data_IF_986205437767
#
_entry.id   IF_986205437767
#
_cell.length_a   1.000
_cell.length_b   1.000
_cell.length_c   1.000
_cell.angle_alpha   90.00
_cell.angle_beta   90.00
_cell.angle_gamma   90.00
#
_symmetry.space_group_name_H-M   'P 1'
#
loop_
_entity.id
_entity.type
_entity.pdbx_description
1 polymer ?
#
# COMPACT_ATOMS: atom_id res chain seq x y z
N UNK A 1 -16.62 34.26 -7.34
CA UNK A 1 -16.62 35.12 -8.62
C UNK A 1 -16.05 36.33 -7.85
N UNK A 2 -14.95 36.91 -8.03
CA UNK A 2 -13.90 37.92 -7.61
C UNK A 2 -13.85 38.99 -8.04
N UNK A 3 -13.86 40.25 -7.97
CA UNK A 3 -13.39 41.49 -8.59
C UNK A 3 -11.81 41.75 -9.12
N UNK A 4 -11.38 41.68 -9.97
CA UNK A 4 -10.20 42.08 -10.59
C UNK A 4 -9.99 43.01 -11.53
N UNK A 5 -9.61 44.51 -10.87
CA UNK A 5 -9.29 45.08 -12.07
C UNK A 5 -10.66 45.86 -12.07
N UNK A 6 -11.09 45.71 -11.09
CA UNK A 6 -12.96 46.70 -11.83
C UNK A 6 -13.56 46.12 -12.68
N UNK A 7 -13.24 44.45 -12.70
CA UNK A 7 -14.24 43.66 -13.48
C UNK A 7 -14.32 42.79 -12.60
N UNK A 8 -15.43 42.40 -12.74
CA UNK A 8 -15.91 40.55 -12.73
C UNK A 8 -14.95 39.62 -13.44
N UNK A 9 -14.40 38.44 -12.47
CA UNK A 9 -13.77 37.28 -13.08
C UNK A 9 -14.06 36.22 -12.28
N UNK A 10 -14.63 35.02 -13.01
CA UNK A 10 -14.55 34.02 -12.39
C UNK A 10 -13.32 33.19 -12.70
N UNK A 11 -13.55 32.46 -10.93
CA UNK A 11 -12.24 31.57 -10.18
C UNK A 11 -13.08 30.41 -9.82
N UNK A 12 -12.05 29.46 -10.05
CA UNK A 12 -12.83 28.23 -9.13
C UNK A 12 -12.31 28.13 -7.86
N UNK A 13 -13.57 27.35 -6.94
CA UNK A 13 -13.42 27.88 -5.71
C UNK A 13 -12.44 26.95 -4.70
N UNK A 14 -12.43 25.80 -5.96
CA UNK A 14 -11.31 24.81 -4.70
C UNK A 14 -10.17 24.60 -6.00
N UNK A 15 -9.94 25.48 -6.86
CA UNK A 15 -8.99 25.20 -7.92
C UNK A 15 -9.17 24.66 -8.86
N UNK A 16 -8.69 24.04 -9.96
CA UNK A 16 -8.43 23.41 -10.89
C UNK A 16 -8.06 21.90 -11.22
N UNK A 17 -8.94 20.89 -11.44
CA UNK A 17 -8.70 19.58 -12.30
C UNK A 17 -8.71 19.29 -13.85
N UNK A 18 -7.88 18.35 -14.40
CA UNK A 18 -7.48 18.00 -15.40
C UNK A 18 -8.66 17.12 -15.58
N UNK A 19 -9.66 16.64 -16.02
CA UNK A 19 -10.78 15.34 -16.58
C UNK A 19 -10.17 14.63 -17.30
N UNK A 20 -10.76 13.06 -17.70
CA UNK A 20 -10.29 12.09 -17.98
C UNK A 20 -10.18 12.46 -19.51
N UNK A 21 -10.28 13.66 -20.62
CA UNK A 21 -9.86 14.30 -21.76
C UNK A 21 -9.14 15.29 -22.04
N UNK A 22 -8.16 15.29 -20.96
CA UNK A 22 -6.77 16.11 -20.33
C UNK A 22 -7.62 17.65 -20.34
N UNK A 23 -8.66 18.48 -20.30
CA UNK A 23 -9.20 19.34 -20.22
C UNK A 23 -9.52 19.93 -18.43
N UNK A 24 -8.91 21.51 -18.20
CA UNK A 24 -8.64 22.08 -17.66
C UNK A 24 -10.29 22.07 -16.88
N UNK A 25 -10.87 21.83 -16.40
CA UNK A 25 -11.90 22.30 -15.41
C UNK A 25 -12.52 22.64 -13.48
N UNK A 26 -12.98 23.11 -13.42
CA UNK A 26 -13.14 23.60 -11.83
C UNK A 26 -12.93 22.34 -11.00
N UNK A 27 -12.88 22.40 -10.09
CA UNK A 27 -13.16 21.03 -9.09
C UNK A 27 -14.29 21.08 -8.51
N UNK A 28 -14.72 20.01 -8.50
CA UNK A 28 -16.17 19.84 -7.96
C UNK A 28 -16.22 20.02 -6.57
N UNK A 29 -16.93 20.61 -6.38
CA UNK A 29 -17.20 21.39 -4.41
C UNK A 29 -16.93 20.13 -3.36
N UNK A 30 -16.78 19.22 -3.45
CA UNK A 30 -16.96 17.61 -2.94
C UNK A 30 -15.83 16.74 -2.86
N UNK A 31 -14.69 17.89 -3.99
CA UNK A 31 -13.39 17.04 -4.47
C UNK A 31 -12.27 16.84 -3.31
N UNK A 32 -12.06 16.13 -2.47
CA UNK A 32 -10.93 16.28 -1.51
C UNK A 32 -9.61 16.01 -2.25
N UNK A 33 -9.24 15.00 -2.78
CA UNK A 33 -8.38 14.83 -3.73
C UNK A 33 -8.64 14.79 -5.51
N UNK A 34 -7.24 14.84 -6.05
CA UNK A 34 -7.53 14.21 -7.59
C UNK A 34 -6.31 13.38 -8.10
N UNK A 35 -5.37 13.80 -6.75
CA UNK A 35 -4.22 12.00 -7.32
C UNK A 35 -4.28 11.42 -5.58
N UNK A 36 -3.81 10.69 -6.07
CA UNK A 36 -3.13 9.72 -4.57
C UNK A 36 -2.32 10.78 -3.82
N UNK A 37 -1.38 11.13 -4.37
CA UNK A 37 -0.15 12.24 -3.97
C UNK A 37 -0.96 13.35 -3.00
N UNK A 38 -2.22 13.34 -2.72
CA UNK A 38 -2.88 14.25 -2.06
C UNK A 38 -2.98 13.72 -0.87
N UNK A 39 -3.72 12.13 -0.72
CA UNK A 39 -4.12 11.24 0.77
C UNK A 39 -3.03 11.01 1.13
N UNK A 40 -3.69 10.76 2.25
CA UNK A 40 -2.49 9.76 3.56
C UNK A 40 -1.84 8.57 2.63
N UNK A 41 -0.89 7.86 3.08
CA UNK A 41 -0.25 7.12 2.41
C UNK A 41 -0.68 5.64 2.51
N UNK A 42 -1.84 5.41 3.34
CA UNK A 42 -3.01 4.50 3.66
C UNK A 42 -4.30 4.68 3.16
N UNK A 43 -4.28 5.70 1.89
CA UNK A 43 -5.63 6.02 1.26
C UNK A 43 -5.01 6.52 -0.14
N UNK A 44 -6.43 5.92 -0.87
CA UNK A 44 -5.90 6.03 -2.32
C UNK A 44 -6.67 7.31 -2.70
N UNK A 45 -6.80 7.91 -3.69
CA UNK A 45 -7.76 9.03 -4.23
C UNK A 45 -8.70 8.19 -5.36
N UNK A 46 -10.23 7.84 -4.46
CA UNK A 46 -11.26 7.17 -5.43
C UNK A 46 -12.38 8.09 -5.18
N UNK A 47 -13.08 8.22 -6.42
CA UNK A 47 -14.06 9.11 -6.69
C UNK A 47 -14.06 10.52 -6.09
N UNK A 48 -12.58 11.24 -6.13
CA UNK A 48 -12.98 12.37 -5.59
C UNK A 48 -12.37 12.54 -4.26
N UNK A 49 -12.24 11.48 -3.44
CA UNK A 49 -12.01 11.14 -1.89
C UNK A 49 -10.88 10.60 -1.20
N UNK A 50 -10.32 10.67 -0.18
CA UNK A 50 -9.53 10.11 0.58
C UNK A 50 -9.68 8.59 0.69
N UNK A 51 -10.09 7.62 0.16
CA UNK A 51 -11.05 6.74 0.65
C UNK A 51 -9.93 4.95 1.06
N UNK A 52 -9.84 4.00 1.89
CA UNK A 52 -9.28 3.25 1.91
C UNK A 52 -9.24 2.52 1.27
N UNK A 53 -8.64 1.56 0.04
CA UNK A 53 -8.63 0.75 -1.25
C UNK A 53 -9.15 -0.89 -1.27
N UNK A 54 -8.68 -0.71 -0.17
CA UNK A 54 -9.26 -2.20 0.97
C UNK A 54 -10.69 -2.71 1.19
N UNK A 55 -11.60 -1.16 1.40
CA UNK A 55 -12.74 -1.44 2.26
C UNK A 55 -13.66 -1.13 1.19
N UNK A 56 -13.43 -0.20 -0.04
CA UNK A 56 -14.33 0.94 -0.84
C UNK A 56 -14.56 0.14 -2.26
N UNK A 57 -13.74 -0.98 -2.73
CA UNK A 57 -14.12 -1.37 -4.35
C UNK A 57 -15.13 -2.40 -3.47
N UNK A 58 -15.99 -2.71 -4.57
CA UNK A 58 -17.35 -3.50 -4.43
C UNK A 58 -17.12 -4.55 -3.84
N UNK A 59 -15.85 -5.44 -4.84
CA UNK A 59 -15.34 -6.64 -4.23
C UNK A 59 -13.88 -6.43 -3.66
N UNK A 60 -13.48 -7.01 -2.38
CA UNK A 60 -12.55 -6.92 -2.08
C UNK A 60 -11.38 -7.33 -3.28
N UNK A 61 -10.42 -6.39 -2.95
CA UNK A 61 -8.89 -6.41 -4.16
C UNK A 61 -8.49 -8.21 -3.55
N UNK A 62 -8.72 -8.53 -2.70
CA UNK A 62 -7.55 -9.50 -2.32
C UNK A 62 -8.55 -10.87 -1.90
N UNK A 63 -8.39 -12.23 -2.34
CA UNK A 63 -8.78 -13.36 -2.11
C UNK A 63 -9.42 -13.67 -0.59
N UNK A 64 -10.20 -13.90 -0.39
CA UNK A 64 -10.70 -14.62 1.06
C UNK A 64 -9.85 -14.95 1.68
N UNK A 65 -8.56 -15.46 1.97
CA UNK A 65 -7.75 -16.15 2.81
C UNK A 65 -6.39 -15.32 2.66
N UNK A 66 -6.64 -13.77 2.23
CA UNK A 66 -5.48 -12.77 2.36
C UNK A 66 -6.07 -11.80 3.05
N UNK A 67 -5.45 -11.25 4.00
CA UNK A 67 -5.23 -9.56 4.40
C UNK A 67 -5.11 -8.65 3.22
N UNK A 68 -5.61 -7.55 3.26
CA UNK A 68 -5.50 -6.43 2.46
C UNK A 68 -5.20 -5.57 3.26
N UNK A 69 -3.93 -4.78 2.93
CA UNK A 69 -3.30 -3.85 3.53
C UNK A 69 -2.96 -2.61 2.78
N UNK A 70 -3.08 -1.60 2.78
CA UNK A 70 -2.42 -0.42 1.84
C UNK A 70 -1.15 0.24 1.80
N UNK A 71 -0.34 -0.25 0.94
CA UNK A 71 0.90 0.14 0.61
C UNK A 71 0.98 1.12 -0.32
N UNK A 72 1.68 2.76 -0.70
CA UNK A 72 1.83 3.45 -1.61
C UNK A 72 0.25 3.37 -2.06
N UNK A 73 -0.77 3.95 -1.41
CA UNK A 73 -1.76 4.25 -2.10
C UNK A 73 -2.46 2.96 -2.56
N UNK A 74 -1.87 1.84 -2.96
CA UNK A 74 -2.54 0.77 -3.48
C UNK A 74 -2.97 -0.73 -2.56
N UNK A 75 -3.70 -1.08 -2.96
CA UNK A 75 -4.22 -2.27 -2.08
C UNK A 75 -3.15 -3.71 -2.23
N UNK A 76 -2.18 -3.97 -1.55
CA UNK A 76 -1.96 -5.30 -1.08
C UNK A 76 -2.38 -6.39 -0.54
N UNK A 77 -1.97 -7.85 -0.91
CA UNK A 77 -2.36 -8.76 -0.06
C UNK A 77 -1.74 -9.45 0.12
N UNK A 78 -1.52 -9.65 1.39
CA UNK A 78 -0.72 -10.54 2.60
C UNK A 78 -1.11 -11.41 2.75
N UNK A 79 -0.66 -12.62 2.50
CA UNK A 79 -0.90 -14.28 3.12
C UNK A 79 -1.35 -14.24 4.36
N UNK A 80 -2.27 -14.42 5.06
CA UNK A 80 -2.46 -15.12 6.72
C UNK A 80 -2.51 -16.65 6.91
N UNK A 81 -2.71 -17.29 6.35
CA UNK A 81 -2.44 -18.78 6.25
C UNK A 81 -2.30 -19.56 4.86
N UNK A 82 -2.17 -20.71 4.86
CA UNK A 82 -2.30 -21.45 3.92
C UNK A 82 -2.15 -21.17 2.70
N UNK A 83 -0.79 -19.74 2.23
CA UNK A 83 -0.25 -19.96 0.77
C UNK A 83 0.51 -20.99 1.11
N UNK A 84 0.66 -21.64 -0.09
CA UNK A 84 2.02 -22.55 -0.86
C UNK A 84 2.58 -20.79 -1.66
N UNK A 85 3.32 -19.61 -1.26
CA UNK A 85 4.54 -19.64 -1.62
C UNK A 85 4.84 -20.21 -2.86
N UNK A 86 4.67 -19.85 -3.90
CA UNK A 86 6.00 -20.36 -5.18
C UNK A 86 6.79 -19.57 -5.16
N UNK A 87 6.94 -17.86 -4.78
CA UNK A 87 7.47 -17.10 -3.61
C UNK A 87 7.55 -16.65 -2.50
N UNK A 88 8.72 -17.35 -1.54
CA UNK A 88 8.34 -17.01 -0.16
C UNK A 88 8.93 -15.96 0.41
N UNK A 89 8.54 -14.79 -0.45
CA UNK A 89 8.68 -13.21 -0.12
C UNK A 89 8.56 -12.97 1.32
N UNK A 90 10.11 -12.91 2.10
CA UNK A 90 9.71 -12.37 3.92
C UNK A 90 10.03 -11.09 3.63
N UNK A 91 9.82 -9.84 4.49
CA UNK A 91 10.58 -8.76 4.85
C UNK A 91 11.80 -8.66 5.80
N UNK A 92 10.95 -9.41 6.51
CA UNK A 92 11.33 -9.41 8.33
C UNK A 92 11.13 -10.62 8.80
N UNK A 93 12.15 -11.18 9.73
CA UNK A 93 11.98 -12.68 10.39
C UNK A 93 10.50 -12.94 11.13
N UNK A 94 9.80 -11.99 11.65
CA UNK A 94 8.73 -12.27 11.44
C UNK A 94 7.78 -12.60 10.54
N UNK A 95 8.30 -12.72 9.56
CA UNK A 95 7.63 -13.26 8.43
C UNK A 95 7.62 -14.34 8.14
N UNK A 96 8.57 -14.77 8.64
CA UNK A 96 9.11 -16.20 8.28
C UNK A 96 9.00 -17.55 9.52
N UNK A 97 8.40 -18.97 9.45
CA UNK A 97 8.08 -19.77 10.42
C UNK A 97 9.20 -19.22 11.71
N UNK A 98 8.74 -19.68 12.89
CA UNK A 98 9.88 -19.76 14.23
C UNK A 98 11.44 -19.79 13.84
N UNK A 99 11.62 -21.10 12.87
CA UNK A 99 12.80 -22.23 12.94
C UNK A 99 13.88 -21.85 11.52
N UNK A 100 13.39 -20.59 10.43
CA UNK A 100 13.32 -19.74 9.94
C UNK A 100 13.70 -18.23 9.73
N UNK A 101 14.93 -17.47 8.81
CA UNK A 101 14.83 -16.16 8.90
C UNK A 101 14.77 -16.00 7.53
N UNK A 102 14.86 -14.37 7.59
CA UNK A 102 14.68 -13.94 6.40
C UNK A 102 15.44 -13.23 5.86
N UNK A 103 16.13 -14.12 4.47
CA UNK A 103 17.27 -13.58 3.79
C UNK A 103 17.05 -13.30 2.45
N UNK A 104 17.62 -12.40 1.69
CA UNK A 104 17.30 -12.01 0.21
C UNK A 104 15.66 -12.68 -0.12
N UNK A 105 15.14 -12.15 0.67
CA UNK A 105 13.21 -12.15 0.73
C UNK A 105 12.94 -13.97 0.39
N UNK A 106 13.94 -14.43 1.07
CA UNK A 106 13.58 -16.02 1.43
C UNK A 106 13.41 -16.39 2.79
N UNK A 107 12.85 -17.32 3.30
CA UNK A 107 12.70 -18.32 4.54
C UNK A 107 13.72 -19.09 4.41
N UNK A 108 14.73 -18.69 5.18
CA UNK A 108 15.91 -19.96 4.63
C UNK A 108 16.30 -20.32 5.93
N UNK A 109 16.62 -21.60 6.18
CA UNK A 109 17.50 -21.98 7.73
C UNK A 109 19.09 -20.93 7.67
N UNK A 110 18.74 -20.40 9.26
CA UNK A 110 20.08 -19.87 9.36
C UNK A 110 21.33 -20.66 9.71
N UNK A 111 21.08 -21.92 10.28
CA UNK A 111 22.31 -22.74 11.08
C UNK A 111 22.46 -23.44 9.37
N UNK A 112 22.32 -23.44 8.42
CA UNK A 112 22.93 -24.10 7.19
C UNK A 112 24.12 -23.54 6.97
N UNK A 113 24.49 -22.00 6.90
CA UNK A 113 25.30 -21.18 6.76
C UNK A 113 26.15 -20.94 7.89
N UNK A 114 25.86 -21.24 9.22
CA UNK A 114 26.41 -21.09 10.13
C UNK A 114 27.98 -21.75 10.15
N UNK A 115 28.71 -21.37 10.74
CA UNK A 115 29.86 -21.62 11.05
C UNK A 115 29.93 -21.87 12.54
N UNK A 116 29.68 -22.45 12.98
CA UNK A 116 29.54 -22.94 14.51
C UNK A 116 31.18 -24.03 14.96
N UNK A 117 31.46 -23.48 16.45
CA UNK A 117 32.79 -24.24 16.99
C UNK A 117 32.23 -25.68 16.63
N UNK A 118 33.02 -26.47 16.75
CA UNK A 118 33.02 -27.64 17.21
C UNK A 118 32.20 -28.14 18.52
N UNK A 119 31.64 -29.09 18.02
CA UNK A 119 30.61 -29.64 19.22
C UNK A 119 29.31 -28.68 19.67
N UNK A 120 29.75 -27.88 18.78
CA UNK A 120 28.05 -26.66 19.19
C UNK A 120 26.92 -26.88 18.10
N UNK A 121 25.64 -27.00 19.01
CA UNK A 121 24.60 -27.28 17.99
C UNK A 121 23.99 -25.58 18.03
N UNK A 122 23.52 -25.72 16.27
CA UNK A 122 22.52 -24.53 16.01
C UNK A 122 21.44 -24.91 16.39
N UNK A 123 20.57 -23.81 16.89
CA UNK A 123 19.28 -23.52 17.13
C UNK A 123 18.98 -22.19 16.88
N UNK A 124 17.84 -22.18 15.95
CA UNK A 124 16.63 -21.00 15.49
C UNK A 124 15.68 -20.69 16.48
N UNK A 125 15.91 -20.09 17.88
CA UNK A 125 14.56 -19.87 18.44
C UNK A 125 13.86 -18.13 18.26
N UNK A 126 12.50 -18.44 18.61
CA UNK A 126 11.92 -17.28 18.31
C UNK A 126 12.51 -16.51 17.76
N UNK A 127 12.22 -15.66 17.08
CA UNK A 127 12.41 -14.38 15.77
C UNK A 127 12.33 -13.23 16.36
#
# INVERSE_FOLDING_TARGET
>A
CEVHRHRPTCVCKKGFVVNEQGEISCAPDHTECNRDSQCPKDKACLEGLCQNPCIVAKQSPCPPEKSCEVLDHKPICICLKNCSPSLSICLRDNGCPANQACRAFRCEDPCVTANCPKDTPCYVEDH
#
